data_IF_678696895484
#
_entry.id   IF_678696895484
#
_cell.length_a   1.000
_cell.length_b   1.000
_cell.length_c   1.000
_cell.angle_alpha   90.00
_cell.angle_beta   90.00
_cell.angle_gamma   90.00
#
_symmetry.space_group_name_H-M   'P 1'
#
loop_
_entity.id
_entity.type
_entity.pdbx_description
1 polymer ?
#
# COMPACT_ATOMS: atom_id res chain seq x y z
N UNK A 1 -15.21 -7.09 -16.52
CA UNK A 1 -14.23 -7.19 -16.34
C UNK A 1 -14.24 -6.12 -18.25
N UNK A 2 -13.08 -5.46 -18.33
CA UNK A 2 -13.00 -4.20 -19.99
C UNK A 2 -11.34 -4.65 -20.41
N UNK A 3 -11.47 -4.53 -21.64
CA UNK A 3 -10.00 -4.98 -22.05
C UNK A 3 -9.39 -3.92 -21.95
N UNK A 4 -7.96 -4.02 -21.94
CA UNK A 4 -6.71 -2.98 -21.70
C UNK A 4 -7.30 -1.55 -22.83
N UNK A 5 -7.68 -1.58 -23.90
CA UNK A 5 -7.58 -1.12 -25.11
C UNK A 5 -8.85 0.20 -24.96
N UNK A 6 -9.91 -0.33 -24.47
CA UNK A 6 -11.47 0.58 -24.26
C UNK A 6 -11.25 1.17 -23.16
N UNK A 7 -10.46 0.69 -21.75
CA UNK A 7 -10.28 1.43 -20.67
C UNK A 7 -10.18 3.10 -20.89
N UNK A 8 -11.18 3.52 -20.09
CA UNK A 8 -11.07 5.19 -20.12
C UNK A 8 -11.32 5.22 -19.05
N UNK A 9 -10.51 6.62 -18.57
CA UNK A 9 -10.64 7.32 -17.01
C UNK A 9 -12.54 7.29 -16.69
N UNK A 10 -12.30 6.96 -15.09
CA UNK A 10 -13.59 7.18 -14.81
C UNK A 10 -13.69 8.45 -14.29
N UNK A 11 -15.57 8.34 -14.54
CA UNK A 11 -16.59 10.23 -14.13
C UNK A 11 -16.02 10.99 -15.28
N UNK A 12 -15.91 10.41 -16.41
CA UNK A 12 -15.64 11.39 -17.75
C UNK A 12 -14.21 11.86 -17.50
N UNK A 13 -13.23 11.78 -16.67
CA UNK A 13 -12.11 12.88 -16.18
C UNK A 13 -11.12 12.25 -17.70
N UNK A 14 -10.28 13.32 -18.32
CA UNK A 14 -9.60 13.59 -19.37
C UNK A 14 -8.55 13.70 -18.27
N UNK A 15 -7.17 12.43 -18.68
CA UNK A 15 -6.15 12.74 -18.14
C UNK A 15 -5.18 13.58 -19.20
N UNK A 16 -4.12 14.09 -18.86
CA UNK A 16 -3.01 14.56 -18.80
C UNK A 16 -2.53 13.55 -19.96
N UNK A 17 -2.04 14.11 -21.35
CA UNK A 17 -1.55 12.50 -22.04
C UNK A 17 -0.24 11.61 -21.43
N UNK A 18 0.66 12.03 -20.31
CA UNK A 18 1.66 11.77 -19.65
C UNK A 18 1.03 11.05 -18.54
N UNK A 19 -0.22 11.56 -17.90
CA UNK A 19 -0.87 10.93 -16.74
C UNK A 19 -1.88 9.34 -17.25
N UNK A 20 -2.11 9.77 -18.84
CA UNK A 20 -2.53 8.76 -19.26
C UNK A 20 -1.84 7.58 -19.15
N UNK A 21 -0.44 7.52 -19.65
CA UNK A 21 0.92 6.78 -20.01
C UNK A 21 0.51 5.74 -18.74
N UNK A 22 0.96 6.94 -17.84
CA UNK A 22 1.73 6.02 -16.36
C UNK A 22 0.70 5.58 -15.88
N UNK A 23 -1.25 5.88 -15.82
CA UNK A 23 -1.85 4.87 -15.42
C UNK A 23 -2.34 3.69 -16.13
N UNK A 24 -1.95 3.65 -17.52
CA UNK A 24 -2.09 2.44 -18.11
C UNK A 24 -0.16 1.81 -18.35
N UNK A 25 0.77 2.01 -17.38
CA UNK A 25 2.02 1.08 -17.70
C UNK A 25 2.06 0.34 -17.00
N UNK A 26 2.30 -1.02 -16.85
CA UNK A 26 2.26 -2.22 -16.60
C UNK A 26 3.59 -2.80 -16.16
N UNK A 27 4.59 -2.74 -17.02
CA UNK A 27 5.81 -3.04 -17.39
C UNK A 27 6.74 -2.08 -16.24
N UNK A 28 6.93 -1.56 -16.10
CA UNK A 28 7.94 -0.37 -15.99
C UNK A 28 7.66 -0.11 -14.78
N UNK A 29 8.58 0.13 -13.86
CA UNK A 29 8.69 1.26 -12.46
C UNK A 29 8.48 2.48 -13.34
N UNK A 30 7.68 3.21 -12.81
CA UNK A 30 7.19 4.77 -12.97
C UNK A 30 7.62 5.59 -11.74
N UNK A 31 8.40 6.77 -11.95
CA UNK A 31 8.61 8.16 -11.12
C UNK A 31 7.70 9.34 -11.90
N UNK A 32 6.79 9.91 -11.03
CA UNK A 32 6.00 10.63 -11.51
C UNK A 32 6.05 12.12 -10.43
N UNK A 33 6.70 12.78 -11.71
CA UNK A 33 6.74 14.30 -10.66
C UNK A 33 6.03 15.45 -11.10
N UNK A 34 5.41 16.09 -10.01
CA UNK A 34 4.11 17.29 -10.59
C UNK A 34 4.19 17.96 -9.32
N UNK A 35 3.92 19.45 -9.55
CA UNK A 35 3.51 20.31 -8.72
C UNK A 35 2.06 20.06 -7.56
N UNK A 36 2.19 20.52 -6.37
CA UNK A 36 0.80 21.15 -5.99
C UNK A 36 -0.16 21.08 -6.59
N UNK A 37 -1.24 20.13 -6.60
CA UNK A 37 -2.62 20.17 -7.23
C UNK A 37 -2.87 20.16 -8.33
N UNK A 38 -1.53 19.21 -8.71
CA UNK A 38 -1.57 18.41 -10.25
C UNK A 38 -2.12 17.23 -10.43
N UNK A 39 -3.03 16.94 -10.27
CA UNK A 39 -3.57 15.87 -9.73
C UNK A 39 -2.84 14.59 -9.62
N UNK A 40 -1.85 14.15 -8.82
CA UNK A 40 -0.84 12.81 -8.33
C UNK A 40 -1.49 12.47 -7.76
N UNK A 41 -2.52 12.85 -7.29
CA UNK A 41 -3.71 11.85 -5.99
C UNK A 41 -4.91 10.64 -7.17
N UNK A 42 -5.43 12.07 -7.89
CA UNK A 42 -6.27 11.49 -8.93
C UNK A 42 -5.56 10.38 -10.26
N UNK A 43 -4.36 10.53 -10.38
CA UNK A 43 -3.48 9.67 -11.24
C UNK A 43 -4.04 8.23 -10.72
N UNK A 44 -3.52 8.56 -9.48
CA UNK A 44 -3.04 6.93 -8.49
C UNK A 44 -4.44 6.45 -8.66
N UNK A 45 -5.27 7.42 -8.22
CA UNK A 45 -7.18 6.43 -8.37
C UNK A 45 -7.18 5.93 -9.49
N UNK A 46 -7.23 6.45 -10.87
CA UNK A 46 -7.47 5.97 -11.95
C UNK A 46 -6.64 5.23 -12.86
N UNK A 47 -5.35 4.82 -11.64
CA UNK A 47 -4.19 3.78 -12.10
C UNK A 47 -4.94 2.43 -11.17
N UNK A 48 -5.50 2.78 -10.05
CA UNK A 48 -5.77 1.59 -8.94
C UNK A 48 -7.15 0.98 -9.85
N UNK A 49 -8.06 2.20 -10.42
CA UNK A 49 -9.17 1.83 -11.69
C UNK A 49 -8.73 0.98 -12.56
N UNK A 50 -8.06 1.28 -13.29
CA UNK A 50 -7.42 0.67 -14.46
C UNK A 50 -6.93 -0.73 -14.25
N UNK A 51 -5.88 -1.09 -13.24
CA UNK A 51 -5.31 -2.24 -12.55
C UNK A 51 -6.34 -3.57 -12.49
N UNK A 52 -7.55 -2.95 -11.42
CA UNK A 52 -8.65 -3.24 -10.99
C UNK A 52 -9.95 -3.50 -12.02
N UNK A 53 -10.36 -3.06 -12.87
CA UNK A 53 -11.32 -3.23 -13.77
C UNK A 53 -11.11 -3.97 -15.06
N UNK A 54 -9.48 -3.58 -15.30
CA UNK A 54 -8.72 -4.71 -16.49
C UNK A 54 -8.16 -6.19 -16.32
N UNK A 55 -8.37 -6.60 -14.98
CA UNK A 55 -7.92 -7.30 -14.28
C UNK A 55 -6.05 -7.36 -14.56
N UNK A 56 -5.76 -6.40 -14.89
CA UNK A 56 -4.08 -6.13 -15.02
C UNK A 56 -3.42 -6.38 -13.45
N UNK A 57 -4.65 -6.33 -12.47
CA UNK A 57 -4.29 -6.90 -11.01
C UNK A 57 -5.18 -7.89 -10.67
N UNK A 58 -4.62 -9.81 -11.10
CA UNK A 58 -5.60 -10.19 -11.34
C UNK A 58 -6.24 -11.10 -9.89
N UNK A 59 -7.37 -11.81 -9.73
CA UNK A 59 -7.62 -12.16 -8.50
C UNK A 59 -7.01 -13.19 -8.04
N UNK A 60 -6.31 -13.64 -6.50
CA UNK A 60 -6.63 -12.52 -5.24
C UNK A 60 -5.76 -11.19 -5.11
N UNK A 61 -5.05 -11.18 -5.32
CA UNK A 61 -3.77 -10.37 -5.95
C UNK A 61 -4.38 -8.79 -5.54
N UNK A 62 -3.54 -8.04 -4.87
CA UNK A 62 -4.30 -6.99 -3.95
C UNK A 62 -3.28 -5.63 -4.67
N UNK A 63 -3.75 -4.25 -4.41
CA UNK A 63 -2.92 -3.24 -4.71
C UNK A 63 -2.27 -2.75 -3.56
N UNK A 64 -1.40 -2.16 -3.16
CA UNK A 64 -0.35 -2.06 -2.08
C UNK A 64 -0.57 -0.13 -2.73
N UNK A 65 -1.08 0.99 -1.49
CA UNK A 65 -0.43 2.10 -1.62
C UNK A 65 0.12 2.74 -0.28
N UNK A 66 1.27 3.38 -0.41
CA UNK A 66 1.83 3.59 0.28
C UNK A 66 2.00 5.25 1.14
N UNK A 67 1.54 5.86 1.85
CA UNK A 67 2.03 7.16 1.66
C UNK A 67 2.65 7.70 3.10
N UNK A 68 3.01 8.97 3.42
CA UNK A 68 3.69 9.42 4.71
C UNK A 68 2.69 9.92 5.56
N UNK A 69 1.46 10.71 4.97
CA UNK A 69 0.08 11.08 6.07
C UNK A 69 -0.86 9.95 6.22
N UNK A 70 -1.40 10.34 6.99
CA UNK A 70 -2.68 9.44 7.41
C UNK A 70 -3.34 9.95 6.04
N UNK A 71 -3.82 11.46 6.41
CA UNK A 71 -4.90 12.01 5.23
C UNK A 71 -4.76 11.75 3.98
N UNK A 72 -3.47 11.87 3.26
CA UNK A 72 -3.92 11.21 2.01
C UNK A 72 -3.94 9.79 1.76
N UNK A 73 -3.78 8.91 2.67
CA UNK A 73 -3.59 7.29 2.58
C UNK A 73 -5.48 7.20 2.79
N UNK A 74 -5.95 8.12 3.49
CA UNK A 74 -7.44 8.11 3.73
C UNK A 74 -7.76 8.61 2.39
N UNK A 75 -7.66 9.52 1.66
CA UNK A 75 -8.22 10.42 0.59
C UNK A 75 -7.76 9.17 -0.87
N UNK A 76 -6.81 9.08 -0.97
CA UNK A 76 -6.56 7.85 -1.98
C UNK A 76 -7.85 6.97 -1.73
N UNK A 77 -7.81 6.36 -0.56
CA UNK A 77 -8.80 4.70 -0.02
C UNK A 77 -10.31 5.48 -0.76
N UNK A 78 -10.90 6.69 -0.65
CA UNK A 78 -11.86 6.95 -0.62
C UNK A 78 -12.03 7.40 -2.15
N UNK A 79 -11.11 8.00 -3.09
CA UNK A 79 -10.82 8.43 -4.45
C UNK A 79 -10.90 6.87 -5.29
N UNK A 80 -10.42 5.97 -4.45
CA UNK A 80 -10.83 4.13 -5.08
C UNK A 80 -11.68 3.30 -5.06
N UNK A 81 -12.42 3.86 -4.27
CA UNK A 81 -13.71 3.28 -3.38
C UNK A 81 -14.51 3.93 -4.27
N UNK A 82 -15.05 5.32 -4.58
CA UNK A 82 -15.68 6.17 -5.79
C UNK A 82 -15.69 5.64 -6.96
N UNK A 83 -14.46 5.69 -7.60
CA UNK A 83 -14.32 5.10 -8.66
C UNK A 83 -14.32 3.38 -9.11
N UNK A 84 -14.25 2.66 -8.42
CA UNK A 84 -14.20 1.21 -8.60
C UNK A 84 -15.41 0.65 -7.74
N UNK A 85 -16.08 0.90 -7.38
CA UNK A 85 -16.99 0.80 -6.14
C UNK A 85 -16.41 -0.74 -5.14
N UNK A 86 -17.42 -0.71 -4.59
CA UNK A 86 -17.15 -1.97 -3.13
C UNK A 86 -16.62 -3.44 -3.69
N UNK A 87 -16.77 -3.63 -4.69
CA UNK A 87 -16.06 -5.00 -4.74
C UNK A 87 -14.79 -4.64 -5.38
N UNK A 88 -14.69 -4.02 -6.36
CA UNK A 88 -12.95 -4.11 -6.52
C UNK A 88 -12.17 -2.81 -5.56
N UNK A 89 -12.50 -1.91 -5.47
CA UNK A 89 -11.94 -1.36 -3.88
C UNK A 89 -11.83 -1.80 -2.81
N UNK A 90 -12.56 -2.93 -2.64
CA UNK A 90 -11.98 -4.40 -1.36
C UNK A 90 -10.43 -4.96 -1.65
N UNK A 91 -10.15 -4.76 -2.99
CA UNK A 91 -8.97 -5.64 -3.48
C UNK A 91 -7.63 -4.23 -3.52
N UNK A 92 -8.25 -2.90 -2.92
CA UNK A 92 -7.07 -1.71 -2.70
C UNK A 92 -6.70 -1.73 -1.28
N UNK A 93 -5.83 -1.44 -0.56
CA UNK A 93 -5.01 -1.34 0.73
C UNK A 93 -4.30 -0.03 0.44
N UNK A 94 -4.66 1.04 1.25
CA UNK A 94 -3.61 2.69 1.77
C UNK A 94 -3.52 2.43 2.79
N UNK A 95 -2.42 2.57 3.05
CA UNK A 95 -1.45 2.48 4.52
C UNK A 95 -0.50 3.93 4.82
N UNK A 96 -0.54 4.23 5.59
CA UNK A 96 1.09 5.09 6.06
C UNK A 96 2.03 3.92 6.13
N UNK A 97 3.25 4.31 6.22
CA UNK A 97 4.83 3.21 6.23
C UNK A 97 4.51 2.69 7.27
N UNK A 98 4.11 3.16 8.83
CA UNK A 98 4.00 2.71 10.34
C UNK A 98 2.90 1.84 10.38
N UNK A 99 1.96 2.31 9.23
CA UNK A 99 0.76 1.56 9.74
C UNK A 99 0.67 0.07 8.73
N UNK A 100 1.54 -0.08 7.68
CA UNK A 100 1.88 -1.00 7.20
C UNK A 100 2.65 -1.70 7.73
N UNK A 101 3.95 -1.47 8.17
CA UNK A 101 5.05 -1.93 9.29
C UNK A 101 4.24 -2.45 10.38
N UNK A 102 3.37 -1.84 11.25
CA UNK A 102 2.31 -3.01 12.63
C UNK A 102 2.31 -3.75 11.68
N UNK A 103 1.37 -3.86 10.45
CA UNK A 103 0.51 -4.90 9.89
C UNK A 103 1.84 -6.48 9.71
N UNK A 104 2.64 -5.92 9.13
CA UNK A 104 3.56 -6.94 8.71
C UNK A 104 4.49 -7.66 10.02
N UNK A 105 4.56 -6.73 11.08
CA UNK A 105 5.09 -7.11 12.58
C UNK A 105 3.62 -7.76 13.31
N UNK A 106 2.60 -7.40 13.21
CA UNK A 106 1.35 -8.26 13.87
C UNK A 106 1.43 -9.51 13.54
N UNK A 107 1.68 -9.89 11.53
CA UNK A 107 1.42 -11.50 11.05
C UNK A 107 2.80 -12.00 11.44
N UNK A 108 3.57 -11.07 11.33
CA UNK A 108 5.27 -12.31 11.68
C UNK A 108 6.04 -12.02 12.76
N UNK A 109 5.55 -11.19 13.56
CA UNK A 109 6.40 -11.24 14.53
C UNK A 109 7.18 -12.64 15.29
N UNK A 110 6.26 -13.89 15.56
CA UNK A 110 7.13 -14.68 15.41
C UNK A 110 8.67 -14.88 15.20
N UNK A 111 8.70 -14.29 13.72
CA UNK A 111 10.13 -14.12 13.41
C UNK A 111 11.22 -13.64 14.11
N UNK A 112 10.56 -12.54 14.79
CA UNK A 112 11.50 -11.72 15.87
C UNK A 112 12.14 -13.14 17.19
N UNK A 113 13.52 -13.11 17.60
CA UNK A 113 14.01 -13.89 18.52
C UNK A 113 15.02 -12.93 19.70
N UNK A 114 15.53 -13.58 20.87
CA UNK A 114 16.15 -13.08 21.93
C UNK A 114 15.58 -11.47 22.47
N UNK A 115 16.38 -11.00 22.52
CA UNK A 115 16.00 -9.15 22.90
C UNK A 115 14.72 -8.68 22.14
N UNK A 116 14.87 -9.24 20.47
CA UNK A 116 13.31 -8.92 19.98
C UNK A 116 11.99 -9.11 19.86
N UNK A 117 12.04 -10.22 20.67
CA UNK A 117 10.52 -11.08 20.65
C UNK A 117 9.50 -9.98 21.16
N UNK A 118 8.67 -10.37 20.30
CA UNK A 118 7.47 -9.67 20.91
C UNK A 118 6.32 -9.85 21.11
N UNK A 119 5.62 -10.24 22.37
CA UNK A 119 4.31 -10.96 22.95
C UNK A 119 3.26 -10.31 21.68
N UNK A 120 2.19 -10.87 22.12
CA UNK A 120 1.02 -10.69 21.65
C UNK A 120 -0.22 -9.68 21.80
N UNK A 121 -0.32 -8.54 21.34
CA UNK A 121 -0.97 -7.19 22.27
C UNK A 121 0.25 -6.65 22.41
N UNK A 122 1.63 -6.36 22.23
CA UNK A 122 1.93 -5.25 22.51
C UNK A 122 1.88 -4.09 22.32
N UNK A 123 1.79 -3.28 23.30
CA UNK A 123 1.56 -1.91 22.89
C UNK A 123 3.00 -0.84 22.24
N UNK A 124 2.60 0.65 21.56
CA UNK A 124 3.30 1.11 20.75
C UNK A 124 3.11 2.49 21.65
N UNK A 125 4.32 3.00 22.04
CA UNK A 125 4.74 4.22 22.63
C UNK A 125 4.86 5.32 21.83
N UNK A 126 4.28 6.42 22.05
CA UNK A 126 5.09 7.78 21.60
C UNK A 126 6.38 8.23 22.02
N UNK A 127 6.41 8.06 23.50
CA UNK A 127 8.04 7.97 24.01
C UNK A 127 8.98 6.99 23.68
N UNK A 128 9.97 7.39 22.98
CA UNK A 128 11.06 7.04 23.00
C UNK A 128 11.71 5.97 24.25
N UNK A 129 11.04 5.27 24.84
CA UNK A 129 11.10 4.27 25.79
C UNK A 129 11.80 3.28 25.24
N UNK A 130 12.92 2.55 26.21
CA UNK A 130 13.65 1.22 25.79
C UNK A 130 13.07 0.68 25.34
N UNK A 131 13.16 -0.46 24.55
CA UNK A 131 12.45 -1.45 23.86
C UNK A 131 12.02 -2.97 24.69
N UNK A 132 10.80 -3.15 24.91
CA UNK A 132 10.42 -4.34 25.78
C UNK A 132 9.71 -5.58 24.92
N UNK A 133 9.11 -6.88 25.61
CA UNK A 133 8.73 -7.80 24.95
C UNK A 133 7.25 -7.66 24.82
N UNK A 134 6.38 -6.47 25.76
CA UNK A 134 5.33 -5.88 25.80
C UNK A 134 4.81 -4.54 25.27
N UNK A 135 6.20 -3.79 24.72
CA UNK A 135 6.26 -2.27 24.06
C UNK A 135 7.66 -2.03 23.39
N UNK A 136 6.97 -1.33 22.16
CA UNK A 136 7.78 -0.40 21.48
C UNK A 136 8.06 0.61 21.34
N UNK A 137 8.56 1.13 20.75
CA UNK A 137 8.35 3.09 20.18
C UNK A 137 7.71 3.13 19.29
N UNK A 138 6.98 4.24 18.72
CA UNK A 138 6.86 4.34 17.19
C UNK A 138 7.88 4.50 16.38
N UNK A 139 8.53 4.82 16.84
CA UNK A 139 10.39 4.75 15.37
C UNK A 139 10.47 3.23 15.93
N UNK A 140 10.31 2.48 16.27
CA UNK A 140 11.28 1.22 16.36
C UNK A 140 9.76 0.38 15.01
N UNK A 141 8.99 0.92 14.87
CA UNK A 141 8.11 0.14 13.88
C UNK A 141 8.28 -0.32 12.68
N UNK A 142 9.03 0.69 11.81
CA UNK A 142 9.66 0.41 10.37
C UNK A 142 10.86 -0.44 10.25
N UNK A 143 12.06 -0.16 11.16
CA UNK A 143 12.85 -1.00 11.56
C UNK A 143 12.93 -2.69 11.85
N UNK A 144 11.63 -2.26 12.51
CA UNK A 144 11.44 -3.98 13.08
C UNK A 144 10.81 -4.61 11.54
N UNK A 145 10.08 -3.99 11.28
CA UNK A 145 8.69 -4.67 9.85
C UNK A 145 10.25 -5.18 9.17
N UNK A 146 11.21 -3.82 8.91
CA UNK A 146 12.30 -4.68 7.52
C UNK A 146 13.01 -5.62 8.56
N UNK A 147 13.46 -6.00 10.10
CA UNK A 147 14.15 -7.15 10.69
C UNK A 147 13.38 -8.00 9.80
N UNK A 148 12.44 -8.36 10.28
CA UNK A 148 11.34 -9.30 9.97
C UNK A 148 11.51 -10.09 8.22
N UNK A 149 11.65 -8.62 7.28
CA UNK A 149 11.47 -9.26 5.93
C UNK A 149 13.09 -9.84 5.17
N UNK A 150 13.95 -8.82 6.55
CA UNK A 150 15.43 -9.28 6.06
C UNK A 150 15.22 -10.72 6.73
N UNK A 151 15.02 -11.20 7.51
CA UNK A 151 15.30 -12.08 8.23
C UNK A 151 14.29 -13.65 8.04
N UNK A 152 13.31 -13.46 7.43
CA UNK A 152 11.94 -14.33 6.55
C UNK A 152 12.18 -13.84 5.45
N UNK A 153 12.42 -15.22 4.64
CA UNK A 153 11.86 -15.36 3.01
C UNK A 153 10.30 -15.58 3.03
N UNK A 154 9.72 -16.18 4.23
CA UNK A 154 8.12 -16.91 3.89
C UNK A 154 7.54 -15.19 4.01
N UNK A 155 7.76 -14.49 5.33
CA UNK A 155 7.59 -13.33 5.20
C UNK A 155 6.96 -12.31 3.67
N UNK A 156 8.66 -12.38 3.26
CA UNK A 156 8.20 -11.24 1.98
C UNK A 156 8.08 -12.23 0.51
N UNK A 157 7.91 -13.69 0.51
CA UNK A 157 7.10 -13.88 -0.42
C UNK A 157 5.51 -13.98 0.05
N UNK A 158 4.80 -14.56 1.56
CA UNK A 158 3.61 -13.97 1.42
C UNK A 158 3.44 -12.56 1.08
N UNK A 159 3.84 -11.00 1.20
CA UNK A 159 3.78 -10.24 0.63
C UNK A 159 3.58 -9.76 -0.83
N UNK A 160 4.59 -10.64 -1.63
CA UNK A 160 4.59 -10.64 -2.96
C UNK A 160 3.68 -11.57 -3.50
N UNK A 161 2.66 -12.22 -2.51
CA UNK A 161 2.23 -13.06 -3.24
C UNK A 161 0.55 -12.08 -3.09
N UNK A 162 0.21 -11.60 -1.99
CA UNK A 162 -0.38 -10.74 -1.62
C UNK A 162 -0.80 -9.44 -2.58
N UNK A 163 0.44 -9.06 -3.21
CA UNK A 163 0.44 -7.78 -3.60
C UNK A 163 0.44 -7.59 -4.84
N UNK A 164 0.43 -7.01 -6.14
CA UNK A 164 0.60 -6.82 -7.56
C UNK A 164 1.64 -5.68 -7.31
#
# INVERSE_FOLDING_TARGET
MISIDIWKPSDGLILEPNALRAAKELERCLALTAGPGAGKTEMLAQKADFLLRTNSCPYPKRILAISFKVDASKNLKERVYRRCGTDLSSRFDSYTFHSFAKRIIDKFRAVLTGEDTLDAGYKISERKNGRTRNQISYEDLVPLAIQILNQSHIARNAIRQTYS
#
